data_IF_589857964471
#
_entry.id   IF_589857964471
#
_cell.length_a   1.000
_cell.length_b   1.000
_cell.length_c   1.000
_cell.angle_alpha   90.00
_cell.angle_beta   90.00
_cell.angle_gamma   90.00
#
_symmetry.space_group_name_H-M   'P 1'
#
loop_
_entity.id
_entity.type
_entity.pdbx_description
1 polymer ?
#
# COMPACT_ATOMS: atom_id res chain seq x y z
N UNK A 1 24.58 -8.21 25.64
CA UNK A 1 25.93 -7.19 25.81
C UNK A 1 24.47 -5.55 26.16
N UNK A 2 24.61 -4.89 26.57
CA UNK A 2 24.05 -3.54 27.18
C UNK A 2 24.23 -2.43 26.37
N UNK A 3 23.25 -2.06 25.87
CA UNK A 3 23.14 -1.10 25.30
C UNK A 3 22.66 0.18 26.21
N UNK A 4 22.66 0.66 27.32
CA UNK A 4 22.61 1.64 28.01
C UNK A 4 23.82 2.22 29.05
N UNK A 5 24.48 2.76 28.29
CA UNK A 5 25.55 3.95 29.07
C UNK A 5 25.71 4.42 28.59
N UNK A 6 25.75 5.94 29.24
CA UNK A 6 25.67 7.74 29.03
C UNK A 6 24.26 8.00 27.62
N UNK A 7 23.46 8.62 28.00
CA UNK A 7 22.80 9.84 27.60
C UNK A 7 22.64 10.91 27.81
N UNK A 8 22.95 12.01 27.16
CA UNK A 8 22.96 13.33 27.32
C UNK A 8 20.91 13.11 27.26
N UNK A 9 20.05 13.58 27.99
CA UNK A 9 18.90 14.26 27.19
C UNK A 9 18.63 15.06 26.26
N UNK A 10 18.48 14.52 25.28
CA UNK A 10 18.20 14.59 23.90
C UNK A 10 17.11 15.97 23.55
N UNK A 11 15.94 15.24 24.72
CA UNK A 11 14.52 16.09 24.12
C UNK A 11 14.46 16.01 25.85
N UNK A 12 13.22 16.60 26.44
CA UNK A 12 12.44 16.67 27.82
C UNK A 12 11.12 16.17 27.08
N UNK A 13 10.21 15.59 25.99
CA UNK A 13 9.39 15.62 25.26
C UNK A 13 9.28 14.19 23.63
N UNK A 14 9.03 13.21 24.26
CA UNK A 14 8.74 12.56 22.77
C UNK A 14 7.13 11.84 22.66
N UNK A 15 6.63 12.46 21.16
CA UNK A 15 5.32 12.07 20.87
C UNK A 15 5.36 11.00 20.00
N UNK A 16 4.92 9.91 20.05
CA UNK A 16 4.83 9.38 18.66
C UNK A 16 3.80 8.63 18.38
N UNK A 17 3.56 9.14 17.19
CA UNK A 17 2.18 8.70 16.41
C UNK A 17 2.36 8.27 15.20
N UNK A 18 1.03 7.98 14.05
CA UNK A 18 1.21 7.17 13.49
C UNK A 18 1.91 8.11 11.44
N UNK A 19 2.09 7.37 11.34
CA UNK A 19 2.80 8.11 9.85
C UNK A 19 1.62 9.09 9.21
N UNK A 20 0.34 8.94 9.07
CA UNK A 20 -0.47 9.73 8.46
C UNK A 20 -1.00 11.39 9.19
N UNK A 21 -0.14 11.59 10.87
CA UNK A 21 0.02 13.00 10.97
C UNK A 21 0.89 13.85 10.26
N UNK A 22 1.76 12.95 10.46
CA UNK A 22 2.85 13.73 9.88
C UNK A 22 3.24 14.10 8.57
N UNK A 23 2.57 13.60 7.62
CA UNK A 23 2.09 13.21 6.68
C UNK A 23 1.45 14.62 6.52
N UNK A 24 -0.14 14.55 7.39
CA UNK A 24 -0.92 15.89 7.49
C UNK A 24 -0.01 17.53 7.52
N UNK A 25 0.47 17.22 8.68
CA UNK A 25 1.44 18.66 8.98
C UNK A 25 2.18 19.24 8.41
N UNK A 26 3.06 18.35 7.78
CA UNK A 26 3.50 18.81 6.09
C UNK A 26 2.79 19.35 5.17
N UNK A 27 1.58 19.33 5.32
CA UNK A 27 1.09 19.91 3.97
C UNK A 27 -0.01 20.87 5.02
N UNK A 28 -0.36 20.41 5.64
CA UNK A 28 -1.60 21.69 6.29
C UNK A 28 -1.57 21.56 7.80
N UNK A 29 -2.21 22.59 8.61
CA UNK A 29 -2.83 22.57 9.92
C UNK A 29 -3.73 22.29 9.93
N UNK A 30 -4.99 22.07 9.31
CA UNK A 30 -6.58 21.72 9.08
C UNK A 30 -6.64 20.02 9.20
N UNK A 31 -7.78 19.80 9.57
CA UNK A 31 -8.50 18.86 9.33
C UNK A 31 -8.22 18.41 8.06
N UNK A 32 -7.74 16.93 7.95
CA UNK A 32 -7.73 16.29 6.17
C UNK A 32 -7.74 14.62 6.61
N UNK A 33 -8.02 14.42 4.98
CA UNK A 33 -7.77 13.14 4.96
C UNK A 33 -6.71 12.73 4.02
N UNK A 34 -6.24 11.81 4.80
CA UNK A 34 -4.34 11.18 4.40
C UNK A 34 -4.60 10.01 3.85
N UNK A 35 -4.00 9.90 2.81
CA UNK A 35 -3.96 8.38 2.06
C UNK A 35 -2.62 7.82 1.61
N UNK A 36 -2.37 6.85 2.51
CA UNK A 36 -0.70 6.48 2.94
C UNK A 36 -0.92 5.26 1.96
N UNK A 37 0.17 4.49 0.31
CA UNK A 37 0.19 3.81 0.03
C UNK A 37 1.49 3.50 -0.42
N UNK A 38 1.97 2.64 0.37
CA UNK A 38 3.49 2.01 0.43
C UNK A 38 3.85 0.95 0.08
N UNK A 39 4.62 0.56 1.20
CA UNK A 39 4.60 -1.29 1.58
C UNK A 39 3.13 -1.50 2.15
N UNK A 40 2.41 -1.00 2.69
CA UNK A 40 0.92 -1.13 3.22
C UNK A 40 0.03 -0.03 2.65
N UNK A 41 -1.18 -0.05 3.06
CA UNK A 41 -1.91 1.03 2.94
C UNK A 41 -3.28 1.39 3.34
N UNK A 42 -3.49 2.81 4.25
CA UNK A 42 -4.14 3.04 4.75
C UNK A 42 -4.93 4.53 4.55
N UNK A 43 -6.34 4.84 4.78
CA UNK A 43 -6.37 6.08 5.10
C UNK A 43 -7.54 6.47 6.01
N UNK A 44 -6.61 7.73 6.46
CA UNK A 44 -7.27 8.63 7.47
C UNK A 44 -7.98 9.97 7.19
N UNK A 45 -8.98 10.49 8.07
CA UNK A 45 -9.89 11.65 8.64
C UNK A 45 -9.13 12.13 9.81
N UNK A 46 -8.63 13.23 10.38
CA UNK A 46 -7.90 13.46 10.99
C UNK A 46 -8.49 15.09 11.06
N UNK A 47 -8.93 15.32 12.38
CA UNK A 47 -9.61 15.99 12.75
C UNK A 47 -8.58 17.37 13.44
N UNK A 48 -8.71 18.68 13.52
CA UNK A 48 -7.90 19.40 14.13
C UNK A 48 -7.89 19.16 15.63
N UNK A 49 -8.35 18.38 16.45
CA UNK A 49 -8.16 18.30 17.83
C UNK A 49 -7.92 16.69 17.98
N UNK A 50 -7.06 16.50 16.92
CA UNK A 50 -6.00 15.29 16.40
C UNK A 50 -6.65 14.04 16.74
N UNK A 51 -8.43 13.93 16.72
CA UNK A 51 -9.13 12.61 16.92
C UNK A 51 -9.22 12.06 15.41
N UNK A 52 -9.12 10.74 14.78
CA UNK A 52 -9.35 10.48 13.92
C UNK A 52 -10.29 8.95 13.33
N UNK A 53 -10.74 9.12 12.42
CA UNK A 53 -11.41 7.71 11.73
C UNK A 53 -10.75 7.20 10.26
N UNK A 54 -10.49 6.01 10.28
CA UNK A 54 -9.62 4.97 9.67
C UNK A 54 -10.87 4.11 9.02
N UNK A 55 -9.57 3.87 7.61
CA UNK A 55 -10.63 2.77 6.33
C UNK A 55 -9.07 1.96 6.66
N UNK A 56 -9.06 1.20 6.41
CA UNK A 56 -7.96 -0.09 5.94
C UNK A 56 -7.04 0.35 7.38
N UNK A 57 -5.47 -0.55 6.79
CA UNK A 57 -4.49 -0.11 7.39
C UNK A 57 -4.18 -1.73 8.46
N UNK A 58 -5.41 -2.59 8.13
CA UNK A 58 -5.74 -3.78 9.07
C UNK A 58 -3.92 -4.36 8.53
N UNK A 59 -3.01 -4.59 7.86
CA UNK A 59 -1.98 -5.14 7.50
C UNK A 59 -2.51 -5.99 6.04
N UNK A 60 -1.35 -7.08 5.71
CA UNK A 60 -1.14 -7.91 4.87
C UNK A 60 -2.24 -8.81 4.80
N UNK A 61 -2.83 -9.38 6.01
CA UNK A 61 -3.37 -10.32 5.89
C UNK A 61 -5.01 -9.95 5.81
N UNK A 62 -5.58 -8.46 5.96
CA UNK A 62 -6.65 -8.46 6.20
C UNK A 62 -6.98 -7.07 5.52
N UNK A 63 -5.73 -6.46 4.74
CA UNK A 63 -6.63 -5.41 3.72
C UNK A 63 -5.00 -5.15 3.29
N UNK A 64 -4.56 -4.12 3.39
CA UNK A 64 -3.49 -3.09 2.61
C UNK A 64 -3.84 -2.93 1.04
N UNK A 65 -5.05 -3.04 0.46
CA UNK A 65 -5.62 -2.63 -0.64
C UNK A 65 -4.79 -1.60 -1.26
N UNK A 66 -4.39 -2.14 -2.71
CA UNK A 66 -3.43 -0.83 -3.26
C UNK A 66 -2.27 -0.51 -2.93
N UNK A 67 -1.82 -1.30 -1.86
CA UNK A 67 -0.39 -1.22 -1.48
C UNK A 67 0.53 -1.74 -2.66
N UNK A 68 1.53 -1.04 -2.46
CA UNK A 68 2.99 -2.24 -3.25
C UNK A 68 2.79 -3.85 -3.27
N UNK A 69 2.15 -4.36 -1.63
CA UNK A 69 2.51 -5.62 -0.80
C UNK A 69 1.18 -6.03 -1.95
N UNK A 70 0.19 -5.64 -2.13
CA UNK A 70 -1.05 -5.80 -2.22
C UNK A 70 -0.99 -6.18 -3.80
N UNK A 71 -0.47 -4.97 -4.61
CA UNK A 71 -0.37 -5.16 -6.14
C UNK A 71 0.65 -6.68 -6.79
N UNK A 72 1.78 -6.29 -5.76
CA UNK A 72 2.36 -7.98 -5.95
C UNK A 72 1.95 -9.19 -5.77
N UNK A 73 1.37 -9.56 -5.00
CA UNK A 73 0.24 -10.57 -4.36
C UNK A 73 -0.94 -10.76 -5.21
N UNK A 74 -1.25 -9.93 -5.96
CA UNK A 74 -1.99 -9.91 -6.84
C UNK A 74 -1.67 -10.00 -7.76
N UNK A 75 -0.96 -9.79 -8.59
CA UNK A 75 0.01 -10.23 -10.16
C UNK A 75 0.26 -11.25 -9.64
N UNK A 76 1.23 -12.04 -8.52
CA UNK A 76 1.37 -13.26 -8.27
C UNK A 76 0.21 -14.17 -8.36
N UNK A 77 -1.03 -13.86 -7.56
CA UNK A 77 -2.35 -14.47 -7.51
C UNK A 77 -2.76 -15.00 -9.05
N UNK A 78 -2.73 -14.07 -9.45
CA UNK A 78 -3.46 -14.03 -11.08
C UNK A 78 -2.36 -14.89 -11.93
N UNK A 79 -1.15 -15.19 -11.93
CA UNK A 79 -0.65 -15.97 -12.71
C UNK A 79 -0.58 -16.77 -12.25
N UNK A 80 0.04 -17.65 -10.84
CA UNK A 80 -0.23 -18.66 -10.27
C UNK A 80 -1.92 -19.37 -10.82
N UNK A 81 -2.89 -19.13 -10.55
CA UNK A 81 -4.23 -19.64 -11.23
C UNK A 81 -4.66 -19.58 -12.68
N UNK A 82 -3.57 -19.10 -13.59
CA UNK A 82 -3.84 -19.27 -15.00
C UNK A 82 -2.88 -20.77 -14.71
N UNK A 83 -2.10 -20.20 -14.34
CA UNK A 83 -0.40 -21.23 -14.71
C UNK A 83 -1.15 -23.01 -14.15
N UNK A 84 -1.85 -23.15 -12.89
CA UNK A 84 -2.74 -24.56 -12.51
C UNK A 84 -3.84 -24.39 -13.31
N UNK A 85 -4.16 -23.62 -13.93
CA UNK A 85 -5.85 -24.00 -14.56
C UNK A 85 -6.87 -23.59 -13.77
N UNK A 86 -6.61 -23.09 -12.59
CA UNK A 86 -7.61 -22.67 -11.72
C UNK A 86 -8.76 -21.46 -11.75
N UNK A 87 -7.77 -20.53 -12.54
CA UNK A 87 -8.55 -19.22 -12.92
C UNK A 87 -8.35 -18.88 -14.01
N UNK A 88 -9.12 -18.75 -15.29
CA UNK A 88 -7.77 -17.96 -16.62
C UNK A 88 -8.03 -16.66 -16.62
N UNK A 89 -6.76 -16.26 -16.71
CA UNK A 89 -6.47 -14.85 -16.85
C UNK A 89 -6.76 -14.13 -18.03
N UNK A 90 -7.64 -13.30 -18.31
CA UNK A 90 -8.03 -12.55 -19.76
C UNK A 90 -6.68 -12.08 -20.44
N UNK A 91 -5.43 -11.85 -19.41
CA UNK A 91 -4.56 -11.01 -20.50
C UNK A 91 -3.01 -12.36 -20.10
N UNK A 92 -1.58 -11.76 -20.84
CA UNK A 92 -0.82 -12.50 -20.56
C UNK A 92 -0.01 -12.59 -19.24
N UNK A 93 0.23 -13.48 -19.00
CA UNK A 93 0.65 -13.86 -17.42
C UNK A 93 2.32 -14.18 -17.74
N UNK A 94 2.93 -14.60 -18.63
CA UNK A 94 4.27 -14.77 -18.56
C UNK A 94 5.40 -13.78 -18.45
N UNK A 95 4.97 -12.64 -18.85
CA UNK A 95 5.80 -11.14 -18.24
C UNK A 95 6.01 -11.41 -16.94
N UNK A 96 4.56 -11.37 -16.23
CA UNK A 96 5.00 -11.30 -14.68
C UNK A 96 5.29 -12.33 -13.97
N UNK A 97 5.60 -13.63 -14.60
CA UNK A 97 6.04 -14.52 -14.20
C UNK A 97 7.70 -14.41 -14.19
N UNK A 98 8.47 -13.68 -15.47
CA UNK A 98 9.81 -13.82 -15.30
C UNK A 98 10.34 -12.38 -14.59
N UNK A 99 9.32 -11.88 -14.50
CA UNK A 99 9.49 -10.90 -13.38
C UNK A 99 9.78 -11.53 -12.27
N UNK A 100 9.01 -12.58 -11.69
CA UNK A 100 8.67 -12.86 -10.45
C UNK A 100 9.82 -13.99 -10.29
N UNK A 101 10.23 -14.96 -11.34
CA UNK A 101 11.46 -15.92 -11.29
C UNK A 101 13.11 -15.21 -11.06
N UNK A 102 12.70 -13.66 -11.79
CA UNK A 102 14.04 -13.18 -11.77
C UNK A 102 14.71 -12.88 -10.58
N UNK A 103 13.41 -11.77 -10.04
CA UNK A 103 13.99 -11.22 -8.14
C UNK A 103 13.58 -12.32 -7.28
N UNK A 104 13.09 -13.47 -7.58
CA UNK A 104 13.10 -14.43 -6.46
C UNK A 104 14.02 -15.14 -6.57
N UNK A 105 14.97 -15.53 -7.67
CA UNK A 105 15.73 -16.47 -8.31
C UNK A 105 15.25 -18.10 -8.44
N UNK A 106 14.05 -18.02 -8.75
CA UNK A 106 12.87 -19.48 -9.45
C UNK A 106 13.39 -20.30 -10.41
N UNK A 107 13.17 -21.47 -10.21
CA UNK A 107 13.49 -22.20 -11.53
C UNK A 107 12.35 -22.82 -11.88
N UNK A 108 10.89 -22.88 -10.85
CA UNK A 108 9.54 -23.76 -11.14
C UNK A 108 9.01 -23.25 -10.05
N UNK A 109 7.38 -23.21 -10.18
CA UNK A 109 6.45 -22.55 -9.38
C UNK A 109 6.79 -23.12 -7.49
N UNK A 110 7.19 -24.33 -7.54
CA UNK A 110 7.02 -25.03 -6.15
C UNK A 110 8.36 -23.93 -5.51
N UNK A 111 8.97 -23.86 -5.94
CA UNK A 111 10.23 -22.34 -5.43
C UNK A 111 9.54 -21.42 -5.07
N UNK A 112 8.53 -20.68 -5.02
CA UNK A 112 7.42 -19.75 -4.76
C UNK A 112 7.23 -20.07 -3.41
N UNK A 113 7.19 -21.34 -2.83
CA UNK A 113 7.13 -21.77 -1.13
C UNK A 113 7.75 -21.09 -0.43
N UNK A 114 9.63 -21.21 -0.83
CA UNK A 114 10.70 -20.57 0.25
C UNK A 114 10.34 -19.32 -0.04
N UNK A 115 10.49 -18.26 -0.55
CA UNK A 115 9.89 -16.83 0.00
C UNK A 115 8.29 -16.80 0.65
N UNK A 116 7.59 -17.56 0.06
CA UNK A 116 6.61 -17.27 1.23
C UNK A 116 6.28 -18.07 2.40
N UNK A 117 7.09 -19.59 2.85
CA UNK A 117 7.32 -19.67 4.20
C UNK A 117 8.25 -18.35 5.12
N UNK A 118 9.24 -18.28 4.67
CA UNK A 118 10.19 -16.44 5.57
C UNK A 118 10.13 -15.60 4.53
N UNK A 119 8.57 -15.68 4.64
CA UNK A 119 7.80 -14.16 4.67
C UNK A 119 8.29 -12.64 4.57
N UNK A 120 9.23 -11.58 3.42
CA UNK A 120 9.80 -10.38 4.01
C UNK A 120 8.62 -9.42 3.48
N UNK A 121 7.68 -8.91 4.01
CA UNK A 121 6.31 -7.73 3.17
C UNK A 121 7.09 -7.21 2.30
N UNK A 122 8.35 -6.85 2.89
CA UNK A 122 9.21 -5.54 2.37
C UNK A 122 9.74 -6.03 0.51
N UNK A 123 10.37 -7.00 0.58
CA UNK A 123 10.57 -7.95 -0.26
C UNK A 123 10.03 -7.82 -1.30
N UNK A 124 8.52 -8.62 -1.02
CA UNK A 124 7.54 -8.00 -2.00
C UNK A 124 7.03 -7.50 -2.33
N UNK A 125 6.72 -6.50 -1.56
CA UNK A 125 6.19 -4.74 -1.70
C UNK A 125 7.49 -4.49 -2.99
N UNK A 126 8.64 -4.54 -3.28
CA UNK A 126 9.44 -4.19 -3.95
C UNK A 126 9.16 -3.94 -5.53
N UNK A 127 8.45 -5.87 -5.71
CA UNK A 127 8.10 -5.71 -7.27
C UNK A 127 7.12 -5.00 -7.91
N UNK A 128 6.35 -4.07 -6.82
CA UNK A 128 5.36 -3.24 -7.21
C UNK A 128 6.21 -2.15 -8.39
N UNK A 129 7.62 -1.74 -8.03
CA UNK A 129 8.00 -0.99 -8.82
C UNK A 129 7.97 -1.44 -10.33
N UNK A 130 8.83 -2.54 -10.09
CA UNK A 130 8.81 -3.47 -11.64
C UNK A 130 7.54 -3.44 -12.51
N UNK A 131 6.64 -4.30 -11.65
CA UNK A 131 4.96 -4.27 -12.30
C UNK A 131 4.57 -3.10 -12.55
N UNK A 132 4.87 -1.87 -12.28
CA UNK A 132 4.70 -0.21 -12.42
C UNK A 132 4.92 0.09 -13.42
N UNK A 133 6.41 -0.25 -13.75
CA UNK A 133 7.05 0.09 -14.78
C UNK A 133 6.60 -0.60 -16.00
N UNK A 134 6.53 -2.52 -15.95
CA UNK A 134 5.79 -2.75 -16.73
C UNK A 134 4.06 -2.42 -17.43
N UNK A 135 3.44 -1.76 -16.66
CA UNK A 135 2.22 -1.36 -17.00
C UNK A 135 2.49 -0.32 -17.70
N UNK A 136 3.58 0.59 -17.40
CA UNK A 136 3.55 1.98 -18.12
C UNK A 136 4.16 1.55 -19.66
N UNK A 137 4.64 0.22 -19.81
CA UNK A 137 5.57 -0.15 -20.73
C UNK A 137 4.16 -0.86 -21.88
N UNK A 138 3.21 -0.98 -21.55
CA UNK A 138 1.66 -1.75 -22.08
C UNK A 138 1.96 -2.94 -21.82
N UNK A 139 2.06 -3.50 -20.56
CA UNK A 139 1.84 -4.80 -20.12
C UNK A 139 0.45 -4.74 -19.48
N UNK A 140 -1.16 -5.52 -20.26
CA UNK A 140 -2.23 -5.02 -19.77
C UNK A 140 -2.61 -6.16 -18.59
N UNK A 141 -1.95 -6.62 -17.95
CA UNK A 141 -2.09 -7.38 -16.35
C UNK A 141 -1.83 -6.59 -15.42
N UNK A 142 -0.43 -5.86 -15.43
CA UNK A 142 0.02 -4.84 -14.62
C UNK A 142 -0.99 -3.70 -15.26
N UNK A 143 -1.29 -3.18 -15.96
CA UNK A 143 -2.32 -1.81 -16.01
C UNK A 143 -4.05 -2.29 -14.97
N UNK A 144 -4.32 -3.73 -15.33
CA UNK A 144 -5.37 -3.79 -15.27
C UNK A 144 -5.26 -4.01 -13.30
N UNK A 145 -4.30 -4.55 -13.04
CA UNK A 145 -4.53 -4.96 -11.51
C UNK A 145 -3.89 -3.14 -10.81
N UNK A 146 -2.84 -2.17 -12.09
CA UNK A 146 -2.87 -0.98 -10.99
C UNK A 146 -4.41 -0.14 -11.25
N UNK A 147 -5.21 -0.12 -12.12
CA UNK A 147 -6.50 -0.06 -12.48
C UNK A 147 -7.16 -0.72 -11.14
N UNK A 148 -7.35 -1.68 -10.64
CA UNK A 148 -8.12 -1.90 -9.11
C UNK A 148 -7.54 -1.63 -8.44
N UNK A 149 -6.26 -1.34 -8.09
CA UNK A 149 -5.50 -0.13 -6.93
C UNK A 149 -6.00 0.67 -7.17
N UNK A 150 -6.48 1.67 -7.87
CA UNK A 150 -6.73 2.73 -8.30
C UNK A 150 -8.31 2.79 -7.98
N UNK A 151 -8.73 1.79 -7.88
CA UNK A 151 -10.11 1.84 -7.43
C UNK A 151 -10.34 1.83 -6.10
N UNK A 152 -9.53 1.29 -5.60
CA UNK A 152 -9.50 0.64 -3.92
C UNK A 152 -9.34 2.09 -3.10
N UNK A 153 -8.02 3.32 -3.74
CA UNK A 153 -7.56 4.12 -3.07
C UNK A 153 -8.82 4.93 -3.42
N UNK A 154 -9.82 4.94 -4.19
CA UNK A 154 -10.58 6.03 -4.38
C UNK A 154 -11.64 5.63 -3.55
N UNK A 155 -12.24 3.90 -3.21
CA UNK A 155 -12.76 3.30 -2.27
C UNK A 155 -12.94 3.97 -0.62
N UNK A 156 -11.47 3.89 -0.58
CA UNK A 156 -10.71 3.87 0.61
C UNK A 156 -11.31 5.73 1.21
N UNK A 157 -10.87 6.48 0.44
CA UNK A 157 -11.51 7.84 0.39
C UNK A 157 -13.01 8.12 0.52
N UNK A 158 -13.84 7.63 -0.07
CA UNK A 158 -15.50 7.37 -0.33
C UNK A 158 -16.07 6.78 0.92
N UNK A 159 -15.41 5.91 1.92
CA UNK A 159 -15.41 4.94 2.86
C UNK A 159 -15.26 5.88 3.86
N UNK A 160 -14.59 6.67 4.02
CA UNK A 160 -14.32 8.60 5.00
C UNK A 160 -15.31 8.78 5.19
N UNK A 161 -15.44 9.49 4.31
CA UNK A 161 -16.36 10.81 3.50
C UNK A 161 -17.46 11.23 4.50
N UNK A 162 -18.24 10.22 4.33
CA UNK A 162 -19.36 10.08 5.54
C UNK A 162 -18.88 10.11 7.33
N UNK A 163 -17.84 9.59 7.34
CA UNK A 163 -16.94 9.92 8.92
C UNK A 163 -16.73 11.70 9.32
N UNK A 164 -16.62 12.32 8.14
CA UNK A 164 -16.10 13.64 8.24
C UNK A 164 -16.92 14.75 8.67
N UNK A 165 -16.40 15.36 9.27
CA UNK A 165 -17.43 16.38 10.21
C UNK A 165 -18.16 17.45 8.93
N UNK A 166 -19.50 17.71 9.36
CA UNK A 166 -20.57 18.88 8.35
C UNK A 166 -19.38 20.07 7.65
N UNK A 167 -18.32 20.35 8.12
CA UNK A 167 -17.71 21.43 7.75
C UNK A 167 -17.04 20.76 6.26
N UNK A 168 -16.19 19.60 7.03
CA UNK A 168 -16.09 18.70 5.85
C UNK A 168 -16.68 17.80 4.32
N UNK A 169 -18.11 18.24 4.55
CA UNK A 169 -18.87 17.71 3.40
C UNK A 169 -18.50 18.59 2.20
N UNK A 170 -18.36 20.19 2.89
CA UNK A 170 -18.37 21.17 1.74
C UNK A 170 -17.38 21.34 0.91
N UNK A 171 -16.63 20.67 1.36
CA UNK A 171 -14.77 21.29 0.81
C UNK A 171 -14.63 19.72 -0.02
N UNK A 172 -15.09 19.26 -0.89
CA UNK A 172 -14.76 18.12 -1.33
C UNK A 172 -14.27 18.66 -2.49
N UNK A 173 -13.61 19.93 -3.15
CA UNK A 173 -12.02 20.63 -3.52
C UNK A 173 -11.37 21.19 -3.07
N UNK A 174 -11.15 20.94 -1.83
CA UNK A 174 -10.02 21.58 -0.35
C UNK A 174 -9.75 21.06 0.57
N UNK A 175 -9.94 19.76 0.54
CA UNK A 175 -9.10 19.07 1.13
C UNK A 175 -7.93 18.75 0.47
N UNK A 176 -6.72 18.98 1.15
CA UNK A 176 -5.47 18.20 1.01
C UNK A 176 -5.38 16.56 0.85
N UNK A 177 -5.33 16.32 -0.30
CA UNK A 177 -5.54 14.45 -0.60
C UNK A 177 -4.07 14.50 -0.59
N UNK A 178 -3.31 13.74 0.63
CA UNK A 178 -2.13 13.38 0.79
C UNK A 178 -2.08 12.44 0.37
N UNK A 179 -1.47 11.62 -1.16
CA UNK A 179 -0.94 10.75 -1.27
C UNK A 179 0.42 10.20 -1.22
N UNK A 180 0.50 9.58 0.08
CA UNK A 180 2.43 9.32 0.04
C UNK A 180 2.38 7.78 -1.18
N UNK A 181 3.22 7.67 -1.86
CA UNK A 181 3.61 6.62 -2.57
C UNK A 181 5.39 6.15 -1.99
N UNK A 182 5.51 5.41 -1.60
CA UNK A 182 7.11 4.75 -1.51
C UNK A 182 7.17 3.38 -1.73
#
# INVERSE_FOLDING_TARGET
MNFMASSQTVTDHVFACNDTFGTLYAATDKAGIVVIAGTGSTCRYIREDLSYERIGGYGYMLGDEASGFWITHRCMKLYVDDDEGLVKCPYDTEPVRKALFKHFSLRSNIDLLEPLYHFKKNEFSSLCKTFGEMGRNGDELCKHVFREAGYFLGAHVMAVLPKTDKVGRRFLLCFPCICVFS
#
